data_IF_660743282519
#
_entry.id   IF_660743282519
#
_cell.length_a   1.000
_cell.length_b   1.000
_cell.length_c   1.000
_cell.angle_alpha   90.00
_cell.angle_beta   90.00
_cell.angle_gamma   90.00
#
_symmetry.space_group_name_H-M   'P 1'
#
loop_
_entity.id
_entity.type
_entity.pdbx_description
1 polymer ?
#
# COMPACT_ATOMS: atom_id res chain seq x y z
N UNK A 1 -96.08 -66.45 15.32
CA UNK A 1 -96.60 -65.54 14.70
C UNK A 1 -95.66 -64.67 15.75
N UNK A 2 -94.54 -64.00 14.63
CA UNK A 2 -93.44 -62.98 15.49
C UNK A 2 -92.81 -62.48 14.33
N UNK A 3 -93.12 -61.77 13.81
CA UNK A 3 -92.01 -60.77 12.79
C UNK A 3 -90.99 -60.15 13.32
N UNK A 4 -89.91 -60.52 12.76
CA UNK A 4 -89.00 -60.11 13.30
C UNK A 4 -88.09 -59.27 11.85
N UNK A 5 -88.62 -57.81 11.97
CA UNK A 5 -87.91 -56.73 11.37
C UNK A 5 -86.58 -56.08 11.39
N UNK A 6 -85.66 -56.93 10.23
CA UNK A 6 -84.35 -56.71 9.55
C UNK A 6 -84.16 -55.30 9.58
N UNK A 7 -83.33 -54.68 10.54
CA UNK A 7 -83.08 -53.31 10.06
C UNK A 7 -81.50 -52.63 9.65
N UNK A 8 -81.88 -52.30 8.14
CA UNK A 8 -80.72 -52.01 7.41
C UNK A 8 -80.15 -50.84 7.96
N UNK A 9 -78.80 -51.02 8.79
CA UNK A 9 -77.74 -49.75 9.08
C UNK A 9 -77.44 -49.59 7.71
N UNK A 10 -77.81 -47.70 7.31
CA UNK A 10 -77.09 -47.09 6.56
C UNK A 10 -75.53 -46.95 6.64
N UNK A 11 -74.57 -47.63 5.90
CA UNK A 11 -73.31 -46.72 6.01
C UNK A 11 -73.31 -45.46 5.12
N UNK A 12 -72.99 -44.72 5.91
CA UNK A 12 -72.35 -43.80 5.65
C UNK A 12 -71.69 -42.69 6.93
N UNK A 13 -70.64 -42.68 6.96
CA UNK A 13 -69.12 -41.99 7.67
C UNK A 13 -68.20 -42.43 8.00
N UNK A 14 -67.52 -43.00 6.74
CA UNK A 14 -66.36 -43.23 6.78
C UNK A 14 -65.26 -41.84 5.86
N UNK A 15 -65.45 -41.00 7.22
CA UNK A 15 -64.40 -39.07 6.78
C UNK A 15 -62.99 -40.26 6.54
N UNK A 16 -62.72 -40.10 5.20
CA UNK A 16 -61.16 -40.21 4.91
C UNK A 16 -60.36 -39.32 5.90
N UNK A 17 -60.08 -39.71 6.61
CA UNK A 17 -58.70 -39.37 7.88
C UNK A 17 -57.45 -38.61 6.64
N UNK A 18 -56.84 -37.78 6.29
CA UNK A 18 -56.06 -37.77 5.51
C UNK A 18 -54.85 -38.59 6.22
N UNK A 19 -53.50 -39.21 5.45
CA UNK A 19 -52.37 -39.83 6.21
C UNK A 19 -51.90 -38.79 7.10
N UNK A 20 -50.95 -39.47 7.93
CA UNK A 20 -50.70 -38.92 9.12
C UNK A 20 -49.36 -38.50 8.68
N UNK A 21 -48.62 -38.70 7.47
CA UNK A 21 -47.47 -37.92 6.91
C UNK A 21 -47.98 -36.16 6.28
N UNK A 22 -49.33 -36.33 5.38
CA UNK A 22 -49.82 -35.21 5.48
C UNK A 22 -50.03 -34.25 6.57
N UNK A 23 -50.03 -34.98 7.93
CA UNK A 23 -50.34 -33.52 8.97
C UNK A 23 -49.17 -32.80 9.44
N UNK A 24 -48.03 -33.95 9.67
CA UNK A 24 -46.68 -33.39 9.88
C UNK A 24 -45.88 -33.10 8.74
N UNK A 25 -45.65 -33.92 7.94
CA UNK A 25 -44.28 -33.67 7.01
C UNK A 25 -44.57 -32.27 5.84
N UNK A 26 -46.22 -32.28 5.70
CA UNK A 26 -46.29 -30.76 5.08
C UNK A 26 -46.25 -29.93 5.79
N UNK A 27 -46.65 -29.39 6.81
CA UNK A 27 -46.11 -28.38 7.69
C UNK A 27 -44.77 -28.32 7.81
N UNK A 28 -44.24 -29.22 8.45
CA UNK A 28 -42.43 -29.39 8.53
C UNK A 28 -42.32 -29.05 6.99
N UNK A 29 -42.26 -29.41 6.04
CA UNK A 29 -41.70 -29.28 4.44
C UNK A 29 -42.12 -27.39 4.30
N UNK A 30 -43.25 -26.99 4.12
CA UNK A 30 -43.81 -25.72 4.19
C UNK A 30 -43.22 -24.46 4.86
N UNK A 31 -42.75 -24.74 6.07
CA UNK A 31 -41.90 -24.17 7.27
C UNK A 31 -40.12 -24.41 6.85
N UNK A 32 -39.93 -25.58 6.40
CA UNK A 32 -38.45 -25.57 5.66
C UNK A 32 -38.70 -24.50 4.19
N UNK A 33 -39.51 -24.30 4.11
CA UNK A 33 -39.35 -23.62 2.18
C UNK A 33 -39.77 -22.16 2.84
N UNK A 34 -40.28 -21.85 3.35
CA UNK A 34 -40.25 -20.80 4.32
C UNK A 34 -38.92 -19.72 4.55
N UNK A 35 -38.42 -20.64 5.54
CA UNK A 35 -37.23 -20.36 5.78
C UNK A 35 -36.26 -20.24 4.44
N UNK A 36 -36.22 -21.10 3.98
CA UNK A 36 -34.97 -21.02 2.69
C UNK A 36 -35.16 -19.80 2.15
N UNK A 37 -36.86 -19.76 1.37
CA UNK A 37 -37.37 -18.05 0.99
C UNK A 37 -36.89 -16.95 1.70
N UNK A 38 -37.23 -17.02 3.02
CA UNK A 38 -36.53 -15.58 4.02
C UNK A 38 -35.16 -15.58 3.78
N UNK A 39 -34.34 -16.78 3.70
CA UNK A 39 -32.68 -16.49 4.08
C UNK A 39 -32.62 -16.21 2.17
N UNK A 40 -33.14 -16.69 0.93
CA UNK A 40 -32.80 -15.79 -0.36
C UNK A 40 -33.70 -14.75 0.08
N UNK A 41 -34.20 -14.28 -0.03
CA UNK A 41 -34.83 -12.68 0.35
C UNK A 41 -33.85 -11.94 1.27
N UNK A 42 -33.62 -12.34 2.53
CA UNK A 42 -32.74 -11.62 2.85
C UNK A 42 -31.17 -12.00 2.33
N UNK A 43 -30.64 -12.60 1.50
CA UNK A 43 -29.57 -12.68 0.44
C UNK A 43 -29.64 -11.48 -0.05
N UNK A 44 -30.50 -11.84 -1.08
CA UNK A 44 -31.14 -10.78 -2.03
C UNK A 44 -30.98 -9.22 -1.35
N UNK A 45 -31.74 -9.11 -0.65
CA UNK A 45 -31.69 -7.84 0.01
C UNK A 45 -30.53 -7.18 0.47
N UNK A 46 -29.87 -7.99 0.78
CA UNK A 46 -28.29 -7.90 1.88
C UNK A 46 -27.82 -7.61 0.31
N UNK A 47 -27.71 -8.23 -0.73
CA UNK A 47 -27.18 -8.31 -2.27
C UNK A 47 -27.33 -6.91 -2.39
N UNK A 48 -28.81 -6.30 -3.06
CA UNK A 48 -28.96 -5.11 -3.56
C UNK A 48 -29.14 -4.11 -2.45
N UNK A 49 -29.14 -3.95 -1.31
CA UNK A 49 -29.04 -2.67 -0.35
C UNK A 49 -27.86 -2.86 0.45
N UNK A 50 -27.01 -3.99 1.09
CA UNK A 50 -25.88 -4.23 1.56
C UNK A 50 -24.90 -3.50 1.14
N UNK A 51 -24.65 -2.28 1.69
CA UNK A 51 -23.74 -0.89 1.08
C UNK A 51 -22.55 -1.15 1.14
N UNK A 52 -22.24 -0.45 0.30
CA UNK A 52 -21.04 0.28 -0.07
C UNK A 52 -19.55 -0.24 0.04
N UNK A 53 -18.78 0.01 -1.05
CA UNK A 53 -17.72 -0.65 -1.24
C UNK A 53 -17.90 -1.92 -2.66
N UNK A 54 -19.20 -1.64 -3.27
CA UNK A 54 -19.18 -2.25 -4.65
C UNK A 54 -18.41 -1.37 -5.32
N UNK A 55 -17.02 -1.74 -5.94
CA UNK A 55 -16.87 -0.86 -7.40
C UNK A 55 -17.75 -1.27 -8.27
N UNK A 56 -17.76 -0.18 -9.26
CA UNK A 56 -18.49 -0.68 -10.32
C UNK A 56 -17.92 -1.90 -11.13
N UNK A 57 -19.20 -2.74 -11.78
CA UNK A 57 -18.53 -3.88 -12.86
C UNK A 57 -17.61 -3.40 -13.96
N UNK A 58 -16.14 -3.73 -13.92
CA UNK A 58 -15.51 -3.08 -15.23
C UNK A 58 -15.79 -4.48 -15.78
N UNK A 59 -15.45 -3.93 -17.36
CA UNK A 59 -15.77 -4.21 -18.56
C UNK A 59 -14.43 -5.56 -18.48
N UNK A 60 -14.51 -6.69 -19.01
CA UNK A 60 -13.43 -7.57 -19.08
C UNK A 60 -12.73 -7.08 -20.90
N UNK A 61 -11.11 -6.98 -20.48
CA UNK A 61 -10.01 -6.54 -21.42
C UNK A 61 -10.14 -7.64 -22.14
N UNK A 62 -9.85 -7.74 -23.57
CA UNK A 62 -9.06 -8.98 -23.99
C UNK A 62 -7.40 -9.33 -23.73
N UNK A 63 -7.08 -10.09 -23.94
CA UNK A 63 -5.43 -10.45 -23.29
C UNK A 63 -4.31 -9.63 -24.23
N UNK A 64 -4.70 -9.01 -25.43
CA UNK A 64 -4.17 -8.02 -26.58
C UNK A 64 -4.61 -6.55 -25.84
N UNK A 65 -5.13 -6.10 -25.31
CA UNK A 65 -5.78 -4.72 -24.56
C UNK A 65 -4.66 -5.03 -23.71
N UNK A 66 -4.58 -5.90 -22.94
CA UNK A 66 -4.10 -6.16 -21.87
C UNK A 66 -2.48 -6.18 -22.16
N UNK A 67 -2.39 -6.61 -23.30
CA UNK A 67 -0.56 -6.60 -23.73
C UNK A 67 -0.31 -5.05 -24.36
N UNK A 68 -1.28 -4.71 -24.94
CA UNK A 68 -1.13 -3.60 -25.54
C UNK A 68 -0.79 -2.52 -24.12
N UNK A 69 -1.52 -2.64 -23.55
CA UNK A 69 -1.91 -1.66 -22.52
C UNK A 69 -0.07 -1.56 -21.31
N UNK A 70 0.25 -2.80 -21.60
CA UNK A 70 1.47 -3.31 -20.84
C UNK A 70 2.70 -2.67 -21.32
N UNK A 71 2.25 -2.99 -22.60
CA UNK A 71 3.98 -2.13 -23.77
C UNK A 71 4.04 -0.71 -23.68
N UNK A 72 3.02 -0.09 -23.65
CA UNK A 72 2.76 1.56 -23.86
C UNK A 72 2.89 1.70 -22.33
N UNK A 73 2.58 1.13 -21.47
CA UNK A 73 3.12 1.70 -19.87
C UNK A 73 4.26 1.67 -19.38
N UNK A 74 5.07 0.53 -20.00
CA UNK A 74 5.85 0.08 -19.82
C UNK A 74 7.04 1.12 -20.54
N UNK A 75 6.92 1.26 -21.87
CA UNK A 75 7.43 2.48 -22.85
C UNK A 75 7.48 3.76 -21.95
N UNK A 76 6.64 4.35 -21.52
CA UNK A 76 6.42 5.87 -20.86
C UNK A 76 6.95 5.45 -19.79
N UNK A 77 7.19 4.74 -19.02
CA UNK A 77 8.23 4.52 -17.81
C UNK A 77 9.71 4.61 -17.94
N UNK A 78 9.39 3.88 -18.60
CA UNK A 78 11.49 3.52 -19.39
C UNK A 78 11.83 5.12 -19.73
N UNK A 79 10.99 5.99 -20.97
CA UNK A 79 10.67 7.41 -21.32
C UNK A 79 11.10 8.03 -19.96
N UNK A 80 10.25 7.96 -18.97
CA UNK A 80 10.23 8.97 -17.59
C UNK A 80 11.94 8.74 -17.37
N UNK A 81 11.73 7.63 -16.77
CA UNK A 81 13.39 6.85 -16.08
C UNK A 81 14.35 7.40 -16.53
N UNK A 82 14.40 7.62 -17.71
CA UNK A 82 15.56 8.26 -18.91
C UNK A 82 15.67 10.00 -18.52
N UNK A 83 14.53 10.32 -18.84
CA UNK A 83 14.84 11.49 -18.38
C UNK A 83 14.74 11.85 -17.51
N UNK A 84 14.63 11.62 -16.10
CA UNK A 84 14.60 11.58 -14.69
C UNK A 84 16.15 11.64 -14.41
N UNK A 85 16.67 10.37 -15.04
CA UNK A 85 17.85 10.17 -15.03
C UNK A 85 19.28 11.76 -15.56
N UNK A 86 19.21 11.41 -16.82
CA UNK A 86 19.27 12.09 -17.43
C UNK A 86 19.75 13.90 -16.81
N UNK A 87 18.24 14.02 -16.31
CA UNK A 87 18.64 15.79 -15.58
C UNK A 87 18.96 15.47 -13.99
N UNK A 88 19.00 14.27 -12.95
CA UNK A 88 19.99 14.03 -12.21
C UNK A 88 21.05 14.15 -12.70
N UNK A 89 21.43 13.90 -13.65
CA UNK A 89 22.87 13.65 -13.82
C UNK A 89 23.46 15.49 -14.06
N UNK A 90 22.47 15.93 -15.08
CA UNK A 90 22.77 17.71 -15.07
C UNK A 90 23.01 18.56 -13.69
N UNK A 91 21.71 17.78 -13.08
CA UNK A 91 21.51 18.46 -11.79
C UNK A 91 23.09 18.73 -10.91
N UNK A 92 23.51 17.52 -10.96
CA UNK A 92 24.23 17.11 -9.66
C UNK A 92 25.49 17.52 -10.49
N UNK A 93 26.24 17.20 -11.74
CA UNK A 93 27.32 17.77 -11.85
C UNK A 93 27.23 19.41 -12.02
N UNK A 94 26.33 19.94 -12.09
CA UNK A 94 26.13 21.75 -11.55
C UNK A 94 26.77 21.93 -10.23
N UNK A 95 26.02 21.22 -9.32
CA UNK A 95 26.15 21.28 -7.68
C UNK A 95 27.69 20.56 -7.48
N UNK A 96 28.33 19.53 -8.50
CA UNK A 96 29.68 19.38 -8.22
C UNK A 96 30.75 20.15 -8.20
N UNK A 97 30.27 20.94 -9.33
CA UNK A 97 31.33 22.52 -9.46
C UNK A 97 31.32 23.43 -8.19
N UNK A 98 30.68 23.26 -7.26
CA UNK A 98 30.07 23.95 -6.56
C UNK A 98 30.96 23.08 -5.10
N UNK A 99 30.62 21.51 -4.98
CA UNK A 99 30.73 20.84 -4.22
C UNK A 99 31.60 19.62 -4.44
N UNK A 100 32.94 19.40 -4.77
CA UNK A 100 33.17 18.16 -5.27
C UNK A 100 32.75 16.70 -4.20
N UNK A 101 32.24 17.41 -3.01
CA UNK A 101 31.58 16.23 -2.38
C UNK A 101 30.00 15.87 -2.23
N UNK A 102 30.03 16.67 -3.53
CA UNK A 102 28.05 16.97 -3.72
C UNK A 102 28.00 15.28 -3.76
N UNK A 103 26.54 14.70 -3.17
CA UNK A 103 25.74 13.09 -3.11
C UNK A 103 24.54 13.43 -3.49
N UNK A 104 23.73 12.06 -4.52
CA UNK A 104 22.97 11.94 -5.09
C UNK A 104 22.37 11.40 -3.56
N UNK A 105 21.34 11.83 -2.75
CA UNK A 105 20.73 11.37 -1.85
C UNK A 105 19.02 10.71 -2.36
N UNK A 106 18.61 9.20 -2.07
CA UNK A 106 17.59 8.78 -2.20
C UNK A 106 17.13 8.21 -1.05
N UNK A 107 15.94 8.55 -0.40
CA UNK A 107 15.09 8.42 0.46
C UNK A 107 13.68 6.91 0.26
N UNK A 108 14.26 5.90 0.34
CA UNK A 108 13.29 5.11 0.43
C UNK A 108 12.34 4.70 1.29
N UNK A 109 11.10 4.87 1.43
CA UNK A 109 10.18 4.41 2.64
C UNK A 109 9.31 3.44 2.14
N UNK A 110 9.71 2.29 2.66
CA UNK A 110 9.04 0.84 3.28
C UNK A 110 7.28 0.98 3.64
N UNK A 111 6.69 -0.24 3.00
CA UNK A 111 5.51 -0.39 3.44
C UNK A 111 5.36 -0.92 5.03
N UNK A 112 4.25 -1.17 5.95
CA UNK A 112 4.53 -1.58 7.07
C UNK A 112 3.05 -1.11 7.87
N UNK A 113 1.98 -1.07 6.85
CA UNK A 113 0.34 -0.66 7.79
C UNK A 113 0.36 0.21 8.67
N UNK A 114 0.25 0.01 10.15
CA UNK A 114 0.14 0.98 11.34
C UNK A 114 1.58 1.59 11.90
N UNK A 115 2.90 0.79 10.96
CA UNK A 115 4.23 0.36 11.03
C UNK A 115 4.53 1.72 10.62
N UNK A 116 3.91 2.45 10.39
CA UNK A 116 4.07 3.54 9.82
C UNK A 116 4.98 4.82 10.82
N UNK A 117 3.82 4.76 11.74
CA UNK A 117 4.25 5.65 12.67
C UNK A 117 5.31 5.50 13.15
N UNK A 118 6.72 4.36 12.79
CA UNK A 118 8.19 3.98 12.96
C UNK A 118 8.72 5.33 12.16
N UNK A 119 8.17 5.13 10.93
CA UNK A 119 8.92 5.80 9.49
C UNK A 119 8.56 6.92 9.77
N UNK A 120 7.23 7.93 10.27
CA UNK A 120 6.95 8.77 10.07
C UNK A 120 7.83 9.85 11.69
N UNK A 121 7.91 8.90 13.00
CA UNK A 121 8.44 9.55 14.13
C UNK A 121 10.25 9.33 13.84
N UNK A 122 10.53 8.75 13.05
CA UNK A 122 11.99 8.72 12.61
C UNK A 122 12.20 9.74 11.86
N UNK A 123 11.86 10.09 10.41
CA UNK A 123 11.98 11.18 9.92
C UNK A 123 12.02 12.44 10.47
N UNK A 124 10.53 12.52 11.96
CA UNK A 124 10.60 13.98 13.02
C UNK A 124 11.61 14.14 13.35
N UNK A 125 12.15 13.13 13.71
CA UNK A 125 13.82 12.58 14.70
C UNK A 125 14.85 12.88 14.43
N UNK A 126 15.11 12.37 12.36
CA UNK A 126 16.21 12.94 12.01
C UNK A 126 16.16 14.61 11.57
N UNK A 127 14.76 15.31 11.34
CA UNK A 127 14.70 16.68 10.90
C UNK A 127 15.69 17.42 12.29
N UNK A 128 15.81 17.00 13.23
CA UNK A 128 16.02 17.92 14.38
C UNK A 128 17.81 17.65 14.85
N UNK A 129 18.55 16.81 13.96
CA UNK A 129 19.57 16.47 13.52
C UNK A 129 20.92 17.57 12.63
N UNK A 130 21.14 18.16 13.58
CA UNK A 130 22.27 19.12 12.83
C UNK A 130 23.54 19.03 12.46
N UNK A 131 24.48 19.50 11.62
CA UNK A 131 25.97 19.57 10.92
C UNK A 131 25.37 18.47 10.19
N UNK A 132 26.73 17.95 10.28
CA UNK A 132 27.26 16.26 9.47
C UNK A 132 26.42 15.58 9.24
N UNK A 133 25.71 15.25 10.53
CA UNK A 133 24.66 13.86 10.15
C UNK A 133 23.07 14.73 9.99
N UNK A 134 22.81 15.35 9.49
CA UNK A 134 21.83 16.64 9.19
C UNK A 134 20.73 15.21 8.44
N UNK A 135 19.97 15.74 8.35
CA UNK A 135 18.73 15.19 7.00
C UNK A 135 19.45 15.87 6.09
N UNK A 136 19.75 14.88 4.86
CA UNK A 136 19.89 15.61 3.62
C UNK A 136 18.51 16.25 2.90
N UNK A 137 18.42 16.86 2.06
CA UNK A 137 17.84 17.19 1.35
C UNK A 137 17.35 16.10 -0.25
N UNK A 138 16.82 15.18 -0.05
CA UNK A 138 17.16 14.05 -1.07
C UNK A 138 16.76 14.32 -2.34
N UNK A 139 17.59 14.21 -2.69
CA UNK A 139 17.28 13.85 -4.99
C UNK A 139 15.68 12.96 -5.12
N UNK A 140 15.36 12.15 -4.70
CA UNK A 140 14.79 11.16 -5.02
C UNK A 140 14.23 11.01 -3.33
N UNK A 141 12.96 10.87 -3.53
CA UNK A 141 11.69 10.04 -2.19
C UNK A 141 11.04 8.91 -3.10
N UNK A 142 11.01 7.92 -2.95
CA UNK A 142 10.00 6.83 -3.12
C UNK A 142 9.38 6.29 -1.96
N UNK A 143 7.93 5.90 -2.29
CA UNK A 143 7.15 5.23 -0.89
C UNK A 143 6.19 3.71 -1.41
N UNK A 144 6.30 3.15 -0.42
CA UNK A 144 5.32 1.75 -0.79
C UNK A 144 4.10 1.44 0.40
N UNK A 145 2.73 1.41 -0.10
CA UNK A 145 2.14 1.49 1.05
C UNK A 145 1.97 2.48 2.06
N UNK A 146 1.99 1.83 3.14
CA UNK A 146 2.21 2.87 4.23
C UNK A 146 3.45 4.23 4.57
N UNK A 147 4.65 3.68 3.49
CA UNK A 147 5.60 4.34 2.81
C UNK A 147 5.17 5.40 2.12
N UNK A 148 3.91 5.26 1.13
CA UNK A 148 3.48 6.34 0.49
C UNK A 148 3.13 7.03 0.53
N UNK A 149 2.51 6.81 2.23
CA UNK A 149 1.85 7.93 2.66
C UNK A 149 2.51 8.98 3.28
N UNK A 150 3.50 8.18 3.72
CA UNK A 150 5.04 9.39 4.61
C UNK A 150 5.80 10.15 3.31
N UNK A 151 6.39 9.47 2.32
CA UNK A 151 6.64 9.81 0.84
C UNK A 151 6.61 11.05 0.32
N UNK A 152 5.58 11.83 0.22
CA UNK A 152 5.05 13.44 0.29
C UNK A 152 5.66 14.59 0.88
N UNK A 153 5.50 14.33 2.04
CA UNK A 153 6.20 14.83 3.06
C UNK A 153 7.48 14.87 3.71
N UNK A 154 8.10 13.00 3.66
CA UNK A 154 9.57 13.24 3.13
C UNK A 154 9.97 14.37 2.12
N UNK A 155 9.21 14.19 1.00
CA UNK A 155 9.57 14.79 -0.15
C UNK A 155 10.29 16.58 0.16
N UNK A 156 9.30 16.78 0.96
CA UNK A 156 9.21 18.25 1.43
C UNK A 156 10.11 18.68 2.03
N UNK A 157 10.10 17.82 3.06
CA UNK A 157 11.35 17.89 4.43
C UNK A 157 11.65 19.02 5.15
N UNK A 158 10.59 19.25 5.46
CA UNK A 158 10.53 20.68 6.23
C UNK A 158 9.86 19.80 7.25
N UNK A 159 9.90 20.94 8.80
CA UNK A 159 10.16 20.21 10.00
C UNK A 159 8.61 20.12 10.28
N UNK A 160 7.78 21.52 9.35
CA UNK A 160 6.53 21.31 9.44
C UNK A 160 5.53 20.35 9.16
N UNK A 161 5.87 19.60 7.86
CA UNK A 161 5.75 18.44 6.54
C UNK A 161 5.55 17.37 7.55
N UNK A 162 7.09 17.42 8.45
CA UNK A 162 7.22 16.12 8.97
C UNK A 162 6.72 15.91 9.69
N UNK A 163 6.25 17.03 11.16
CA UNK A 163 5.40 16.61 12.02
C UNK A 163 3.97 16.64 11.72
N UNK A 164 3.45 17.17 10.58
CA UNK A 164 2.15 16.83 10.02
C UNK A 164 1.81 15.53 9.94
N UNK A 165 3.01 14.23 9.05
CA UNK A 165 2.53 13.55 8.86
C UNK A 165 2.57 12.68 10.15
N UNK A 166 3.39 12.88 10.89
CA UNK A 166 3.82 12.16 12.34
C UNK A 166 2.88 12.31 13.65
N UNK A 167 2.01 13.67 13.46
CA UNK A 167 0.73 14.12 14.22
C UNK A 167 -0.64 13.11 13.34
N UNK A 168 -0.63 13.17 12.32
CA UNK A 168 -1.58 12.35 11.27
C UNK A 168 -1.66 10.56 12.30
N UNK A 169 -0.04 10.03 11.87
CA UNK A 169 -0.24 8.87 11.89
C UNK A 169 -0.26 8.26 14.07
N UNK A 170 0.12 9.24 14.28
CA UNK A 170 0.01 9.29 16.20
C UNK A 170 -1.40 9.24 16.59
N UNK A 171 -2.44 9.59 15.85
CA UNK A 171 -4.13 9.98 16.12
C UNK A 171 -4.57 9.13 15.38
N UNK A 172 -4.74 8.01 14.69
CA UNK A 172 -5.69 6.99 14.17
C UNK A 172 -6.83 7.29 14.85
N UNK A 173 -7.97 7.56 14.21
CA UNK A 173 -9.19 7.70 14.58
C UNK A 173 -9.79 6.92 14.55
N UNK A 174 -11.21 6.11 15.47
CA UNK A 174 -11.86 4.79 15.20
C UNK A 174 -12.34 4.43 13.90
N UNK A 175 -12.55 5.83 12.82
CA UNK A 175 -12.84 5.20 11.97
C UNK A 175 -11.87 4.96 10.44
N UNK A 176 -11.10 5.46 10.93
CA UNK A 176 -10.04 4.74 9.81
C UNK A 176 -10.05 3.37 9.30
N UNK A 177 -9.97 2.40 9.69
CA UNK A 177 -10.68 1.48 9.33
C UNK A 177 -12.18 0.78 9.64
N UNK A 178 -13.24 0.81 8.92
CA UNK A 178 -14.08 0.15 9.65
C UNK A 178 -14.47 -0.92 8.93
N UNK A 179 -14.60 -2.08 9.51
CA UNK A 179 -15.06 -3.52 8.64
C UNK A 179 -16.62 -3.47 8.35
N UNK A 180 -16.91 -4.27 7.51
CA UNK A 180 -17.67 -3.84 6.61
C UNK A 180 -18.92 -5.13 7.30
N UNK A 181 -18.84 -5.45 8.42
CA UNK A 181 -19.30 -6.58 9.37
C UNK A 181 -19.73 -8.10 8.68
N UNK A 182 -20.19 -8.50 9.22
CA UNK A 182 -20.91 -10.36 9.01
C UNK A 182 -20.90 -10.67 7.26
N UNK A 183 -21.37 -9.73 6.57
CA UNK A 183 -21.23 -10.03 5.19
C UNK A 183 -20.11 -9.47 4.12
N UNK A 184 -18.58 -9.22 4.77
CA UNK A 184 -17.75 -9.15 4.05
C UNK A 184 -17.14 -9.82 3.12
N UNK A 185 -17.84 -11.29 3.29
CA UNK A 185 -17.21 -12.56 2.31
C UNK A 185 -17.98 -12.45 1.17
N UNK A 186 -18.99 -11.39 1.02
CA UNK A 186 -19.78 -11.67 -0.12
C UNK A 186 -18.99 -11.15 -1.55
N UNK A 187 -19.17 -12.04 -2.86
CA UNK A 187 -18.16 -11.93 -3.91
C UNK A 187 -17.88 -10.42 -4.41
N UNK A 188 -19.49 -9.95 -4.72
CA UNK A 188 -19.17 -8.54 -4.88
C UNK A 188 -18.72 -7.30 -3.63
N UNK A 189 -18.05 -8.14 -2.50
CA UNK A 189 -17.06 -6.88 -2.15
C UNK A 189 -15.91 -7.20 -2.12
N UNK A 190 -14.97 -5.56 -2.50
CA UNK A 190 -13.53 -5.55 -2.89
C UNK A 190 -12.91 -5.76 -1.78
N UNK A 191 -13.31 -5.77 -0.87
CA UNK A 191 -12.39 -5.85 0.96
C UNK A 191 -12.96 -6.07 2.29
N UNK A 192 -12.43 -6.12 2.75
CA UNK A 192 -12.91 -7.01 4.43
C UNK A 192 -13.23 -5.62 4.95
N UNK A 193 -12.84 -4.31 4.93
CA UNK A 193 -13.03 -2.72 5.19
C UNK A 193 -13.39 -1.90 4.60
N UNK A 194 -13.56 -0.45 4.95
CA UNK A 194 -13.43 0.70 4.34
C UNK A 194 -12.49 1.64 4.77
N UNK A 195 -12.03 2.86 4.46
CA UNK A 195 -11.21 3.76 4.90
C UNK A 195 -11.70 4.80 4.91
N UNK A 196 -12.58 4.95 5.48
CA UNK A 196 -13.37 6.62 5.46
C UNK A 196 -13.02 7.62 6.21
N UNK A 197 -12.57 7.23 7.48
CA UNK A 197 -11.51 8.58 8.43
C UNK A 197 -10.12 8.61 7.77
N UNK A 198 -9.02 7.47 7.32
CA UNK A 198 -7.98 7.56 6.79
C UNK A 198 -8.26 8.28 5.74
N UNK A 199 -9.04 8.12 4.42
CA UNK A 199 -8.96 8.82 3.30
C UNK A 199 -9.73 10.49 4.05
N UNK A 200 -10.92 10.74 4.80
CA UNK A 200 -10.72 12.23 5.13
C UNK A 200 -9.66 12.96 5.94
N UNK A 201 -8.98 12.66 6.71
CA UNK A 201 -7.77 12.94 6.88
C UNK A 201 -6.66 12.83 6.46
N UNK A 202 -6.08 12.25 5.39
CA UNK A 202 -5.52 12.32 4.40
C UNK A 202 -5.64 13.49 3.27
N UNK A 203 -7.28 13.73 2.92
CA UNK A 203 -7.91 14.85 2.40
C UNK A 203 -7.54 16.12 2.57
N UNK A 204 -7.83 15.73 4.17
CA UNK A 204 -7.62 17.55 5.13
C UNK A 204 -6.12 17.66 4.88
N UNK A 205 -5.14 16.94 4.95
CA UNK A 205 -3.41 17.21 4.54
C UNK A 205 -2.72 17.61 3.19
N UNK A 206 -3.90 16.23 2.26
CA UNK A 206 -3.03 16.33 0.99
C UNK A 206 -3.92 17.44 0.02
N UNK A 207 -3.91 18.72 -0.01
CA UNK A 207 -5.07 19.60 -0.45
C UNK A 207 -4.38 20.21 -2.03
N UNK A 208 -4.74 20.84 -2.50
CA UNK A 208 -4.11 21.67 -4.04
C UNK A 208 -3.00 22.04 -3.15
N UNK A 209 -2.89 23.32 -1.89
CA UNK A 209 -1.63 23.79 -1.48
C UNK A 209 -0.18 22.76 -1.59
N UNK A 210 -1.07 21.74 -1.16
CA UNK A 210 -0.21 20.46 -0.67
C UNK A 210 0.84 20.43 -1.92
N UNK A 211 0.04 19.91 -2.80
CA UNK A 211 -0.18 20.02 -4.44
C UNK A 211 0.77 20.93 -4.69
N UNK A 212 0.84 22.08 -5.05
CA UNK A 212 1.76 22.90 -5.28
C UNK A 212 2.84 23.39 -4.43
N UNK A 213 3.23 22.86 -3.09
CA UNK A 213 4.34 22.80 -2.83
C UNK A 213 5.64 21.49 -3.03
N UNK A 214 4.78 20.29 -3.30
CA UNK A 214 5.28 19.50 -4.03
C UNK A 214 6.05 19.59 -5.35
N UNK A 215 5.09 20.67 -6.28
CA UNK A 215 5.71 20.96 -7.47
C UNK A 215 6.67 22.27 -7.22
N UNK A 216 6.59 23.23 -6.39
CA UNK A 216 7.38 23.69 -5.73
C UNK A 216 8.89 23.57 -5.31
N UNK A 217 8.75 22.38 -4.59
CA UNK A 217 9.47 22.23 -4.25
C UNK A 217 11.13 20.94 -4.79
N UNK A 218 9.96 20.38 -6.17
CA UNK A 218 10.73 19.91 -7.36
C UNK A 218 11.67 20.64 -8.19
N UNK A 219 11.36 21.85 -8.49
CA UNK A 219 11.13 22.88 -9.35
C UNK A 219 12.90 23.31 -9.66
N UNK A 220 13.31 23.35 -8.54
CA UNK A 220 14.70 23.95 -8.06
C UNK A 220 15.72 23.39 -7.96
N UNK A 221 15.62 22.12 -8.46
CA UNK A 221 16.43 20.70 -8.25
C UNK A 221 15.96 19.58 -8.71
N UNK A 222 14.96 19.69 -9.30
CA UNK A 222 14.36 18.27 -10.33
C UNK A 222 14.17 17.68 -9.64
N UNK A 223 13.82 17.09 -8.10
CA UNK A 223 13.50 16.09 -7.40
C UNK A 223 12.84 14.84 -7.54
N UNK A 224 12.66 14.08 -7.57
CA UNK A 224 11.40 12.74 -8.18
C UNK A 224 10.90 12.06 -6.70
N UNK A 225 9.55 12.06 -7.20
CA UNK A 225 8.63 11.87 -5.84
C UNK A 225 7.86 10.19 -6.47
N UNK A 226 8.19 9.48 -6.04
CA UNK A 226 7.89 8.03 -6.59
C UNK A 226 7.02 7.28 -6.32
N UNK A 227 6.40 7.25 -6.23
CA UNK A 227 5.06 6.03 -5.54
C UNK A 227 4.81 4.92 -6.21
N UNK A 228 5.33 3.64 -5.93
CA UNK A 228 4.29 2.20 -6.12
C UNK A 228 3.02 1.83 -5.89
N UNK A 229 2.51 1.22 -6.68
CA UNK A 229 1.14 0.40 -6.55
C UNK A 229 1.74 -0.82 -7.51
N UNK A 230 0.90 -1.49 -7.34
CA UNK A 230 0.73 -3.37 -7.97
C UNK A 230 -0.43 -2.67 -8.98
N UNK A 231 -0.61 -3.03 -10.04
CA UNK A 231 -1.35 -3.02 -11.50
C UNK A 231 -2.05 -4.46 -10.99
N UNK A 232 -2.97 -4.79 -10.67
CA UNK A 232 -3.98 -5.82 -10.69
C UNK A 232 -4.39 -6.79 -11.67
N UNK A 233 -4.79 -5.80 -12.95
CA UNK A 233 -4.76 -6.14 -14.42
C UNK A 233 -3.48 -7.27 -15.10
N UNK A 234 -2.72 -6.77 -14.61
CA UNK A 234 -1.00 -6.84 -15.26
C UNK A 234 -0.34 -7.78 -14.50
N UNK A 235 -0.59 -8.07 -13.21
CA UNK A 235 0.16 -8.55 -12.40
C UNK A 235 1.28 -7.90 -11.95
N UNK A 236 1.64 -7.01 -12.13
CA UNK A 236 2.97 -5.67 -12.28
C UNK A 236 3.14 -4.84 -11.14
N UNK A 237 4.57 -4.49 -11.13
CA UNK A 237 4.99 -3.00 -10.44
C UNK A 237 4.35 -2.23 -11.38
N UNK A 238 3.74 -1.13 -10.41
CA UNK A 238 3.86 0.43 -11.34
C UNK A 238 4.51 1.61 -10.28
N UNK A 239 5.09 1.93 -11.00
CA UNK A 239 5.57 3.61 -10.11
C UNK A 239 4.97 4.58 -10.98
N UNK A 240 4.47 5.28 -10.36
CA UNK A 240 3.77 6.71 -10.36
C UNK A 240 4.76 7.69 -10.26
N UNK A 241 4.94 9.10 -10.82
CA UNK A 241 5.88 9.84 -10.37
C UNK A 241 4.76 11.32 -10.13
N UNK A 242 4.55 10.76 -8.86
CA UNK A 242 3.54 11.66 -7.98
C UNK A 242 3.76 13.37 -7.72
N UNK A 243 5.41 13.42 -8.52
CA UNK A 243 5.41 15.30 -8.87
C UNK A 243 4.58 15.62 -10.36
N UNK A 244 4.35 14.74 -10.80
CA UNK A 244 3.67 14.46 -12.27
C UNK A 244 2.55 14.78 -11.80
N UNK A 245 1.88 13.93 -11.18
CA UNK A 245 0.31 13.87 -10.37
C UNK A 245 0.12 14.97 -9.37
N UNK A 246 0.88 15.85 -9.13
CA UNK A 246 0.81 17.00 -8.21
C UNK A 246 0.90 18.17 -9.51
N UNK A 247 1.34 18.03 -10.18
CA UNK A 247 1.27 19.26 -11.63
C UNK A 247 0.53 19.46 -12.01
N UNK A 248 -0.65 18.01 -12.36
CA UNK A 248 -1.61 17.71 -13.01
C UNK A 248 -3.02 18.59 -11.97
N UNK A 249 -2.78 17.73 -11.07
CA UNK A 249 -3.85 18.23 -9.68
C UNK A 249 -3.83 19.76 -9.26
N UNK A 250 -2.95 20.62 -9.93
CA UNK A 250 -2.74 22.15 -9.77
C UNK A 250 -3.29 22.66 -10.83
N UNK A 251 -3.06 22.32 -12.22
CA UNK A 251 -3.21 22.51 -12.85
C UNK A 251 -5.10 22.01 -13.47
N UNK A 252 -5.64 20.93 -12.61
CA UNK A 252 -7.41 21.05 -13.41
C UNK A 252 -7.95 21.23 -11.87
N UNK A 253 -6.97 20.99 -10.97
CA UNK A 253 -7.99 21.65 -9.43
C UNK A 253 -8.38 20.62 -8.82
N UNK A 254 -8.41 20.03 -9.43
CA UNK A 254 -8.35 18.31 -8.37
C UNK A 254 -7.18 17.22 -7.59
N UNK A 255 -7.08 17.69 -6.45
CA UNK A 255 -6.39 17.05 -5.80
C UNK A 255 -6.30 15.67 -5.54
N UNK A 256 -7.39 14.91 -6.14
CA UNK A 256 -7.90 13.23 -5.88
C UNK A 256 -6.99 12.54 -6.74
N UNK A 257 -6.45 13.15 -8.01
CA UNK A 257 -4.91 12.52 -8.52
C UNK A 257 -4.29 12.15 -8.18
N UNK A 258 -3.78 12.68 -6.90
CA UNK A 258 -2.78 12.31 -6.28
C UNK A 258 -2.90 11.48 -5.07
N UNK A 259 -4.21 11.96 -4.68
CA UNK A 259 -4.80 11.06 -3.48
C UNK A 259 -4.66 9.55 -3.69
N UNK A 260 -5.58 9.44 -4.81
CA UNK A 260 -5.71 8.48 -5.22
C UNK A 260 -4.57 7.33 -5.52
N UNK A 261 -3.57 8.02 -6.36
CA UNK A 261 -2.42 6.89 -6.31
C UNK A 261 -1.73 6.64 -4.53
N UNK A 262 -1.74 8.02 -3.97
CA UNK A 262 -1.19 7.27 -2.39
C UNK A 262 -2.08 5.99 -1.95
N UNK A 263 -3.56 6.47 -2.54
CA UNK A 263 -4.17 5.32 -1.58
C UNK A 263 -4.12 3.51 -2.22
N UNK A 264 -4.31 4.11 -3.50
CA UNK A 264 -3.68 2.39 -4.47
C UNK A 264 -2.76 2.22 -3.67
N UNK A 265 -1.34 2.59 -3.83
CA UNK A 265 -0.15 2.02 -3.22
C UNK A 265 -0.62 1.54 -1.83
N UNK A 266 -1.01 1.94 -0.66
CA UNK A 266 -1.86 1.69 0.76
C UNK A 266 -2.89 0.31 0.31
N UNK A 267 -3.88 0.14 -0.13
CA UNK A 267 -4.65 -0.53 -0.93
C UNK A 267 -4.50 -2.00 -0.75
N UNK A 268 -4.00 -2.34 0.48
CA UNK A 268 -3.83 -3.98 0.87
C UNK A 268 -5.16 -4.97 0.15
N UNK A 269 -4.88 -5.93 -0.51
CA UNK A 269 -5.43 -6.99 -0.85
C UNK A 269 -6.62 -7.58 0.31
N UNK A 270 -7.93 -7.34 -0.38
CA UNK A 270 -8.65 -8.32 0.61
C UNK A 270 -8.95 -7.15 1.76
N UNK A 271 -8.13 -6.49 2.39
CA UNK A 271 -8.27 -5.51 3.33
C UNK A 271 -8.51 -4.22 3.14
N UNK A 272 -8.38 -3.34 2.56
CA UNK A 272 -8.87 -2.29 1.67
C UNK A 272 -9.45 -2.21 0.60
N UNK A 273 -10.05 -0.91 0.26
CA UNK A 273 -10.44 -1.24 -1.26
C UNK A 273 -9.48 -0.89 -2.63
N UNK A 274 -9.73 -1.81 -3.43
CA UNK A 274 -8.13 -1.15 -4.41
C UNK A 274 -8.88 0.26 -5.13
N UNK A 275 -8.05 0.57 -6.12
CA UNK A 275 -8.42 1.63 -6.72
C UNK A 275 -8.21 1.81 -7.75
N UNK A 276 -9.27 2.36 -8.54
CA UNK A 276 -9.46 2.46 -10.28
C UNK A 276 -8.66 3.60 -10.80
N UNK A 277 -7.25 4.03 -11.34
CA UNK A 277 -6.82 5.09 -12.08
C UNK A 277 -6.51 4.40 -13.51
N UNK A 278 -6.81 5.64 -14.54
CA UNK A 278 -7.25 5.48 -16.02
C UNK A 278 -7.34 4.08 -16.39
N UNK A 279 -8.70 3.87 -15.73
CA UNK A 279 -9.24 2.72 -16.19
C UNK A 279 -8.68 1.18 -16.15
N UNK A 280 -7.85 0.77 -15.01
CA UNK A 280 -7.18 -0.17 -14.23
C UNK A 280 -7.27 -0.14 -12.76
N UNK A 281 -6.79 -1.15 -12.52
CA UNK A 281 -7.31 -1.12 -10.98
C UNK A 281 -5.80 -1.94 -10.58
N UNK A 282 -5.39 -0.66 -9.09
CA UNK A 282 -4.00 -0.87 -8.59
C UNK A 282 -4.77 -1.54 -7.17
N UNK A 283 -3.88 -2.33 -6.35
CA UNK A 283 -3.76 -2.10 -4.51
C UNK A 283 -2.40 -2.02 -4.71
N UNK A 284 -2.39 -2.81 -3.52
CA UNK A 284 -0.87 -2.32 -2.40
C UNK A 284 0.31 -2.46 -3.15
N UNK A 285 1.47 -1.71 -3.45
CA UNK A 285 2.52 -1.88 -4.05
C UNK A 285 3.77 -2.63 -3.58
N UNK A 286 3.57 -3.22 -1.80
CA UNK A 286 4.10 -4.39 -1.64
C UNK A 286 4.38 -5.87 -1.56
N UNK A 287 3.06 -6.20 -3.00
CA UNK A 287 2.56 -7.15 -3.25
C UNK A 287 3.50 -7.81 -4.53
N UNK A 288 4.82 -6.69 -5.02
CA UNK A 288 5.15 -6.65 -6.54
C UNK A 288 6.65 -6.11 -6.12
N UNK A 289 6.50 -5.48 -5.06
CA UNK A 289 7.90 -5.03 -4.23
C UNK A 289 7.76 -4.00 -3.08
N UNK A 290 8.24 -4.07 -1.83
CA UNK A 290 8.41 -3.48 -1.08
C UNK A 290 9.49 -1.99 -0.75
N UNK A 291 10.02 -1.93 -1.82
CA UNK A 291 10.93 -0.89 -2.21
C UNK A 291 11.03 -0.42 -3.75
N UNK A 292 11.08 0.94 -4.07
CA UNK A 292 11.44 0.73 -5.59
C UNK A 292 13.05 1.91 -5.12
N UNK A 293 13.89 1.35 -6.02
CA UNK A 293 15.26 2.09 -6.19
C UNK A 293 15.32 2.54 -7.56
N UNK A 294 14.52 2.19 -8.77
CA UNK A 294 15.03 2.18 -9.58
C UNK A 294 14.72 1.05 -10.98
N UNK A 295 15.01 1.04 -12.18
CA UNK A 295 14.85 -0.21 -12.93
C UNK A 295 16.44 -0.80 -12.90
N UNK A 296 16.99 -2.01 -12.71
CA UNK A 296 18.47 -1.91 -12.73
C UNK A 296 18.52 -2.48 -13.53
N UNK A 297 17.28 -3.07 -14.62
CA UNK A 297 17.53 -4.16 -16.18
C UNK A 297 18.11 -3.11 -16.92
N UNK A 298 18.65 -2.02 -17.18
CA UNK A 298 18.52 -1.27 -18.18
C UNK A 298 20.57 -0.80 -18.41
N UNK A 299 21.26 -1.45 -17.81
CA UNK A 299 22.99 -0.68 -17.38
C UNK A 299 23.50 0.36 -18.17
N UNK A 300 22.50 0.38 -19.28
CA UNK A 300 23.23 1.65 -20.27
C UNK A 300 22.31 2.92 -19.92
N UNK A 301 21.52 3.01 -19.05
CA UNK A 301 20.79 3.74 -18.59
C UNK A 301 21.19 4.27 -16.88
N UNK A 302 21.97 3.51 -16.09
CA UNK A 302 22.27 3.43 -14.82
C UNK A 302 22.50 5.05 -14.67
N UNK A 303 22.58 5.51 -13.58
CA UNK A 303 23.27 6.88 -13.29
C UNK A 303 24.50 6.85 -13.62
N UNK A 304 25.49 6.20 -13.21
CA UNK A 304 26.97 5.99 -13.28
C UNK A 304 26.91 5.82 -14.74
N UNK A 305 25.99 5.11 -16.12
CA UNK A 305 26.80 5.08 -17.17
C UNK A 305 26.03 6.51 -17.78
N UNK A 306 25.07 6.97 -17.81
CA UNK A 306 24.70 8.48 -18.07
C UNK A 306 25.97 9.55 -17.70
N UNK A 307 26.18 9.26 -16.49
CA UNK A 307 27.10 10.12 -16.20
C UNK A 307 28.45 9.95 -16.94
N UNK A 308 29.04 8.76 -17.11
CA UNK A 308 30.58 8.60 -17.60
C UNK A 308 30.32 9.19 -19.36
N UNK A 309 29.27 9.04 -20.06
CA UNK A 309 29.00 9.86 -21.20
C UNK A 309 28.77 10.84 -21.52
N UNK A 310 27.78 11.47 -20.53
CA UNK A 310 27.93 13.05 -20.73
C UNK A 310 28.71 13.90 -19.77
N UNK A 311 29.98 13.36 -19.02
CA UNK A 311 30.58 13.75 -17.76
C UNK A 311 31.96 13.37 -17.65
N UNK A 312 32.84 12.60 -19.22
CA UNK A 312 33.66 11.90 -19.16
C UNK A 312 34.71 12.05 -18.04
N UNK A 313 35.22 13.06 -18.19
CA UNK A 313 36.35 13.62 -17.53
C UNK A 313 36.16 14.05 -15.92
N UNK A 314 34.74 14.03 -15.15
CA UNK A 314 34.09 14.30 -13.85
C UNK A 314 33.97 12.91 -13.27
N UNK A 315 34.45 12.57 -11.99
CA UNK A 315 34.42 12.01 -11.05
C UNK A 315 32.80 11.82 -11.06
N UNK A 316 32.47 10.65 -11.01
CA UNK A 316 31.05 9.99 -10.75
C UNK A 316 30.75 9.99 -8.95
N UNK A 317 29.68 11.11 -9.30
CA UNK A 317 29.41 11.44 -7.88
C UNK A 317 28.84 10.01 -6.61
N UNK A 318 28.99 10.00 -5.30
CA UNK A 318 28.32 8.85 -4.73
C UNK A 318 26.85 9.29 -4.93
N UNK A 319 26.34 7.97 -4.58
CA UNK A 319 25.08 7.75 -4.85
C UNK A 319 24.94 6.81 -3.38
N UNK A 320 23.62 7.92 -1.88
CA UNK A 320 23.20 7.09 -1.10
C UNK A 320 21.78 6.53 -1.09
N UNK A 321 21.82 5.75 -0.59
CA UNK A 321 20.02 4.91 -0.58
C UNK A 321 20.51 4.66 1.40
N UNK A 322 18.99 6.03 1.52
CA UNK A 322 18.25 5.75 2.92
C UNK A 322 16.97 5.30 3.16
N UNK A 323 17.61 3.84 3.74
CA UNK A 323 15.65 2.88 3.53
C UNK A 323 15.53 3.09 5.19
N UNK A 324 14.06 3.42 5.35
CA UNK A 324 13.24 3.66 6.40
C UNK A 324 12.34 2.58 6.12
N UNK A 325 12.46 1.22 7.20
CA UNK A 325 11.58 0.12 7.20
C UNK A 325 10.74 -0.26 8.06
N UNK A 326 9.63 0.09 8.07
CA UNK A 326 8.71 0.54 8.48
C UNK A 326 7.68 -1.01 9.57
N UNK A 327 8.77 -2.10 9.53
CA UNK A 327 8.65 -3.09 9.85
C UNK A 327 9.81 -3.48 10.77
N UNK A 328 9.56 -4.65 11.41
CA UNK A 328 10.90 -5.57 11.79
C UNK A 328 11.77 -6.44 11.07
N UNK A 329 13.18 -6.35 10.79
CA UNK A 329 13.93 -7.02 9.65
C UNK A 329 13.73 -8.40 9.63
N UNK A 330 13.13 -8.87 11.16
CA UNK A 330 13.41 -10.48 11.22
C UNK A 330 11.73 -10.55 11.72
N UNK A 331 10.52 -11.13 11.10
CA UNK A 331 9.46 -11.34 11.75
C UNK A 331 9.38 -12.08 12.91
N UNK A 332 8.69 -11.96 13.78
CA UNK A 332 8.36 -12.49 15.15
C UNK A 332 7.44 -13.69 14.87
N UNK A 333 8.15 -15.24 15.88
CA UNK A 333 7.79 -16.27 15.88
C UNK A 333 6.28 -15.86 16.47
N UNK A 334 5.38 -16.69 15.79
CA UNK A 334 4.41 -16.78 16.47
C UNK A 334 3.92 -18.52 16.31
N UNK A 335 3.00 -19.05 17.36
CA UNK A 335 2.22 -19.93 17.40
C UNK A 335 0.97 -19.50 16.30
N UNK A 336 0.57 -20.25 15.50
CA UNK A 336 -0.26 -20.06 13.81
C UNK A 336 -1.38 -21.19 14.15
N UNK A 337 -2.96 -20.36 14.56
CA UNK A 337 -3.99 -21.35 14.84
C UNK A 337 -4.05 -22.08 13.31
N UNK A 338 -4.39 -22.91 13.23
CA UNK A 338 -4.42 -23.66 11.74
C UNK A 338 -6.32 -22.98 11.58
N UNK A 339 -6.03 -22.22 11.23
CA UNK A 339 -7.62 -21.23 10.83
C UNK A 339 -7.31 -20.66 9.31
N UNK A 340 -8.08 -20.89 8.10
CA UNK A 340 -8.29 -20.79 7.49
C UNK A 340 -7.19 -19.11 7.17
N UNK A 341 -7.98 -18.24 7.25
CA UNK A 341 -7.97 -16.41 7.78
C UNK A 341 -6.55 -16.32 8.29
N UNK A 342 -6.31 -17.12 9.71
CA UNK A 342 -5.06 -16.51 10.22
C UNK A 342 -3.76 -17.44 9.22
N UNK A 343 -3.87 -18.27 8.46
CA UNK A 343 -2.47 -18.76 7.22
C UNK A 343 -2.85 -17.61 6.15
N UNK A 344 -3.99 -16.87 5.94
CA UNK A 344 -3.86 -16.71 4.75
C UNK A 344 -3.35 -15.15 4.95
N UNK A 345 -3.58 -14.50 6.25
CA UNK A 345 -2.91 -13.10 6.45
C UNK A 345 -1.64 -13.34 6.80
N UNK A 346 -0.92 -14.81 7.44
CA UNK A 346 0.49 -14.64 7.99
C UNK A 346 0.87 -15.32 6.87
N UNK A 347 0.52 -15.63 5.48
CA UNK A 347 0.76 -15.51 4.63
C UNK A 347 1.64 -14.61 3.39
N UNK A 348 0.42 -13.60 3.92
CA UNK A 348 0.50 -12.32 2.61
C UNK A 348 1.75 -11.69 3.48
N UNK A 349 1.71 -11.43 4.87
CA UNK A 349 3.10 -10.94 5.52
C UNK A 349 3.93 -11.17 5.55
N UNK A 350 3.93 -12.88 5.45
CA UNK A 350 5.79 -13.44 5.00
C UNK A 350 5.94 -13.11 3.63
N UNK A 351 4.87 -12.86 2.76
CA UNK A 351 5.67 -12.97 1.39
C UNK A 351 5.83 -10.98 0.89
N UNK A 352 5.22 -10.15 1.86
CA UNK A 352 5.92 -8.75 1.35
C UNK A 352 7.49 -8.78 2.47
N UNK A 353 7.31 -9.43 3.39
CA UNK A 353 8.91 -9.40 4.50
C UNK A 353 9.43 -10.26 3.29
N UNK A 354 9.23 -11.08 2.50
CA UNK A 354 10.52 -11.79 1.76
C UNK A 354 10.77 -10.86 0.36
N UNK A 355 9.98 -10.29 -0.15
CA UNK A 355 10.22 -9.42 -0.91
C UNK A 355 10.62 -8.24 -0.78
N UNK A 356 10.75 -7.54 0.59
CA UNK A 356 11.22 -6.61 1.43
C UNK A 356 12.90 -7.00 1.67
N UNK A 357 12.89 -8.20 2.10
CA UNK A 357 14.67 -9.12 2.00
C UNK A 357 15.28 -9.33 1.02
N UNK A 358 14.49 -9.50 -0.14
CA UNK A 358 15.09 -9.58 -1.19
C UNK A 358 15.35 -8.29 -1.76
N UNK A 359 14.67 -7.24 -1.79
CA UNK A 359 15.05 -5.88 -2.13
C UNK A 359 16.16 -5.53 -1.75
N UNK A 360 16.55 -5.37 -0.46
CA UNK A 360 17.60 -4.73 0.25
C UNK A 360 18.36 -5.36 -0.05
N UNK A 361 18.92 -6.70 -0.23
CA UNK A 361 19.73 -7.71 -0.86
C UNK A 361 20.47 -7.22 -2.09
N UNK A 362 19.30 -6.85 -2.61
CA UNK A 362 19.48 -6.65 -3.72
C UNK A 362 20.28 -5.53 -3.83
N UNK A 363 19.56 -4.38 -3.64
CA UNK A 363 20.61 -3.28 -3.78
C UNK A 363 21.53 -3.37 -3.06
N UNK A 364 22.46 -3.93 -1.57
CA UNK A 364 23.67 -4.51 -1.59
C UNK A 364 24.57 -4.41 -3.02
N UNK A 365 23.81 -5.94 -3.01
CA UNK A 365 24.76 -6.64 -4.83
C UNK A 365 24.72 -5.30 -5.49
N UNK A 366 23.62 -4.74 -5.86
CA UNK A 366 23.93 -3.47 -7.06
C UNK A 366 24.96 -2.63 -6.51
N UNK A 367 24.96 -2.42 -5.57
CA UNK A 367 25.93 -1.58 -5.10
C UNK A 367 27.50 -1.87 -5.05
N UNK A 368 27.49 -3.20 -4.68
CA UNK A 368 29.01 -3.37 -5.22
C UNK A 368 29.15 -4.06 -6.63
N UNK A 369 28.34 -4.36 -7.38
CA UNK A 369 28.42 -4.76 -8.54
C UNK A 369 28.78 -3.55 -9.22
N UNK A 370 28.11 -2.02 -8.97
CA UNK A 370 27.99 -0.65 -9.43
C UNK A 370 30.29 -0.28 -9.62
N UNK A 371 30.57 -0.73 -8.16
CA UNK A 371 31.62 -0.38 -7.61
C UNK A 371 32.62 -0.82 -8.58
N UNK A 372 32.58 -2.16 -8.54
CA UNK A 372 33.20 -3.35 -9.53
C UNK A 372 33.22 -3.35 -11.06
N UNK A 373 32.21 -2.82 -11.69
CA UNK A 373 32.32 -1.85 -12.83
C UNK A 373 32.68 -0.10 -13.12
N UNK A 374 33.25 0.45 -12.08
CA UNK A 374 33.91 2.06 -11.78
C UNK A 374 32.36 2.47 -12.24
N UNK A 375 31.19 2.50 -11.91
CA UNK A 375 29.77 2.85 -12.10
C UNK A 375 29.94 3.99 -10.73
N UNK A 376 31.00 4.28 -9.71
CA UNK A 376 30.78 5.11 -9.34
C UNK A 376 30.73 4.18 -7.63
N UNK A 377 30.65 5.54 -6.68
CA UNK A 377 30.66 4.66 -4.82
C UNK A 377 28.89 4.80 -5.15
N UNK A 378 28.58 3.60 -4.30
CA UNK A 378 27.05 3.75 -3.68
C UNK A 378 27.03 2.88 -2.29
N UNK A 379 26.69 3.94 -1.67
CA UNK A 379 26.45 3.66 -0.13
C UNK A 379 24.96 3.19 0.52
N UNK A 380 24.66 2.41 1.01
CA UNK A 380 23.39 1.80 1.41
C UNK A 380 23.16 1.89 2.81
N UNK A 381 22.30 2.79 3.60
CA UNK A 381 21.63 2.79 4.89
C UNK A 381 20.55 2.25 5.04
N UNK A 382 20.17 1.77 6.19
CA UNK A 382 18.71 1.46 6.59
C UNK A 382 18.84 1.73 7.99
N UNK A 383 17.27 2.19 8.08
CA UNK A 383 17.11 1.79 9.56
C UNK A 383 15.50 0.74 10.19
N UNK A 384 15.30 0.16 10.86
CA UNK A 384 13.63 -0.49 11.19
C UNK A 384 13.58 -0.46 12.30
N UNK A 385 12.44 -1.13 12.72
CA UNK A 385 11.70 -1.04 13.68
C UNK A 385 12.62 -2.10 14.86
N UNK A 386 13.28 -1.70 16.11
CA UNK A 386 14.46 -2.59 16.80
C UNK A 386 13.32 -3.96 17.25
N UNK A 387 14.72 -4.91 17.01
CA UNK A 387 13.78 -6.15 17.36
C UNK A 387 13.59 -6.61 18.99
N UNK A 388 14.05 -5.48 19.56
CA UNK A 388 13.64 -5.37 21.12
C UNK A 388 12.69 -4.57 21.60
N UNK A 389 12.07 -3.86 20.57
CA UNK A 389 10.86 -3.39 20.79
C UNK A 389 9.30 -3.61 20.74
N UNK A 390 8.98 -3.50 21.59
CA UNK A 390 7.53 -4.51 22.62
C UNK A 390 6.80 -3.51 22.67
N UNK A 391 5.11 -4.17 22.46
CA UNK A 391 4.16 -3.78 22.54
C UNK A 391 3.55 -4.56 22.82
N UNK A 392 2.25 -4.21 24.58
CA UNK A 392 1.55 -5.02 25.08
C UNK A 392 0.10 -4.79 24.45
N UNK A 393 -0.23 -3.91 23.16
CA UNK A 393 -1.35 -3.14 22.74
C UNK A 393 -1.45 -4.45 21.89
N UNK A 394 -2.72 -4.71 21.17
CA UNK A 394 -2.95 -5.64 20.30
C UNK A 394 -3.72 -5.26 18.98
N UNK A 395 -3.85 -5.77 17.87
CA UNK A 395 -4.96 -4.24 17.27
C UNK A 395 -4.14 -4.22 15.77
N UNK A 396 -4.84 -3.89 14.57
CA UNK A 396 -4.26 -2.66 13.71
C UNK A 396 -4.79 -1.34 14.10
N UNK A 397 -3.89 -0.28 13.84
CA UNK A 397 -4.17 1.07 14.06
C UNK A 397 -4.51 1.07 15.22
N UNK A 398 -4.01 0.51 16.39
CA UNK A 398 -4.20 0.91 17.69
C UNK A 398 -3.70 2.50 17.99
N UNK A 399 -3.94 3.16 18.81
CA UNK A 399 -3.69 4.51 18.88
C UNK A 399 -2.20 4.42 19.80
N UNK A 400 -2.80 3.90 20.68
CA UNK A 400 -1.24 3.85 22.01
C UNK A 400 -0.04 3.07 21.19
N UNK A 401 -0.37 1.98 21.01
CA UNK A 401 0.57 1.24 19.89
C UNK A 401 1.34 2.51 18.82
N UNK A 402 0.85 3.25 17.98
CA UNK A 402 1.28 4.34 16.75
C UNK A 402 1.87 5.04 16.96
N UNK A 403 1.65 5.96 18.79
CA UNK A 403 2.50 6.31 20.04
C UNK A 403 3.53 6.21 19.87
N UNK A 404 3.99 5.10 20.83
CA UNK A 404 4.74 4.44 21.52
C UNK A 404 5.68 4.08 20.45
N UNK A 405 5.46 3.80 18.75
CA UNK A 405 6.18 3.44 18.13
C UNK A 405 6.72 4.36 17.36
N UNK A 406 5.72 5.24 16.93
CA UNK A 406 6.48 7.02 16.45
C UNK A 406 7.48 7.67 17.90
N UNK A 407 7.66 7.20 19.09
CA UNK A 407 8.16 8.02 20.01
C UNK A 407 9.41 6.90 19.88
N UNK A 408 9.53 5.99 19.59
CA UNK A 408 10.62 5.03 19.21
C UNK A 408 11.42 5.76 17.83
N UNK A 409 10.63 5.51 16.87
CA UNK A 409 11.36 6.18 16.44
C UNK A 409 11.91 7.59 16.09
N UNK A 410 10.85 8.25 16.27
CA UNK A 410 11.77 9.62 16.85
C UNK A 410 13.19 9.48 17.77
N UNK A 411 12.95 8.87 18.79
CA UNK A 411 14.40 8.66 19.35
C UNK A 411 15.49 7.99 18.49
N UNK A 412 15.33 6.93 17.79
CA UNK A 412 16.54 6.63 16.65
C UNK A 412 16.51 7.50 16.00
N UNK A 413 15.69 8.38 15.45
CA UNK A 413 15.57 9.07 14.48
C UNK A 413 16.96 10.54 14.61
N UNK A 414 16.73 10.84 16.17
CA UNK A 414 17.81 11.95 16.52
C UNK A 414 18.84 11.18 16.73
N UNK A 415 19.30 9.81 17.06
CA UNK A 415 20.43 8.92 16.80
C UNK A 415 21.06 8.89 16.06
N UNK A 416 22.24 9.38 15.26
CA UNK A 416 23.26 9.26 14.57
C UNK A 416 24.14 8.10 14.15
N UNK A 417 23.83 7.52 14.97
CA UNK A 417 24.17 5.95 15.25
C UNK A 417 23.35 4.71 15.16
N UNK A 418 21.69 5.13 14.50
CA UNK A 418 20.75 4.39 14.41
C UNK A 418 20.88 3.76 12.75
N UNK A 419 21.44 4.16 12.00
CA UNK A 419 22.06 3.88 10.79
C UNK A 419 22.73 2.59 10.43
N UNK A 420 22.00 1.39 10.12
CA UNK A 420 22.59 0.26 9.36
C UNK A 420 23.56 0.24 8.30
N UNK A 421 24.81 0.21 8.13
CA UNK A 421 25.22 0.10 6.83
C UNK A 421 25.63 -1.09 6.24
N UNK A 422 25.44 -2.62 6.77
CA UNK A 422 25.85 -3.84 6.00
C UNK A 422 24.05 -4.68 6.10
N UNK A 423 24.48 -5.17 5.16
CA UNK A 423 23.24 -6.00 4.62
C UNK A 423 23.14 -6.92 6.19
N UNK A 424 21.35 -7.00 6.00
CA UNK A 424 20.83 -7.95 7.22
C UNK A 424 21.22 -9.61 7.24
#
# INVERSE_FOLDING_TARGET
>A
MGNRQIGFQTMSDVACRPPWWRRSLLPFLSGVLSVILLLVIAYFGVRKFGTGGRLPERQPKTEAELAAGFSAGAQDEAAANRADIAWQVETLYARQQLDPNATLDFLLLSGGGDHAAFGAGFLSGWASVEGKNAMPKFDGVSGVSAGALIAPFAFLGTPEALEAINRLVRDPKPDWVVPRGLFFFLPENASFADVPGLMRDLCAEVDLNFAERIVRASTGGKRVLLIQATDADLGTGRTFDAVAAARQAVATGDPDILRNILLASAAVPGAFPPREIEGRLYMDGSITSNFYYGDPTDEGQSFGAVWRREHPDAPIPKTRYWLVINEYIRPAPVTLQPKWLAIVERSIYMSVRSSEMIALRHLYAIAEATKLRGGGEVEVRWVAVPQTWKTTKVGYFDKEKMRELSDEGRRLGADPQAWMTKAP
#
